data_IF_912419422135
#
_entry.id   IF_912419422135
#
_cell.length_a   1.000
_cell.length_b   1.000
_cell.length_c   1.000
_cell.angle_alpha   90.00
_cell.angle_beta   90.00
_cell.angle_gamma   90.00
#
_symmetry.space_group_name_H-M   'P 1'
#
loop_
_entity.id
_entity.type
_entity.pdbx_description
1 polymer ?
#
# COMPACT_ATOMS: atom_id res chain seq x y z
N UNK A 1 -40.61 9.52 -7.08
CA UNK A 1 -39.69 8.42 -6.18
C UNK A 1 -38.31 8.04 -6.76
N UNK A 2 -37.76 9.08 -6.29
CA UNK A 2 -36.22 8.40 -7.20
C UNK A 2 -35.74 6.86 -6.75
N UNK A 3 -35.11 6.64 -7.71
CA UNK A 3 -34.87 5.69 -7.78
C UNK A 3 -33.39 5.39 -6.79
N UNK A 4 -33.45 4.78 -5.69
CA UNK A 4 -32.15 3.96 -5.23
C UNK A 4 -31.57 3.13 -5.57
N UNK A 5 -30.33 3.39 -6.09
CA UNK A 5 -29.82 2.23 -7.13
C UNK A 5 -28.67 1.34 -5.68
N UNK A 6 -28.97 0.61 -5.43
CA UNK A 6 -28.15 -0.03 -4.44
C UNK A 6 -26.90 -0.92 -5.09
N UNK A 7 -26.94 -0.82 -6.27
CA UNK A 7 -25.57 -1.03 -6.82
C UNK A 7 -25.10 -0.36 -8.21
N UNK A 8 -24.85 0.60 -7.15
CA UNK A 8 -24.00 1.60 -7.76
C UNK A 8 -22.01 1.29 -6.82
N UNK A 9 -21.18 1.29 -7.70
CA UNK A 9 -19.80 1.20 -7.60
C UNK A 9 -19.91 3.09 -7.24
N UNK A 10 -20.27 3.30 -5.80
CA UNK A 10 -20.32 5.08 -5.75
C UNK A 10 -19.16 5.43 -6.44
N UNK A 11 -18.60 6.33 -7.36
CA UNK A 11 -18.16 6.91 -7.26
C UNK A 11 -17.58 7.98 -5.90
N UNK A 12 -16.04 7.77 -5.82
CA UNK A 12 -15.73 8.09 -3.90
C UNK A 12 -15.71 7.08 -3.24
N UNK A 13 -16.35 6.13 -3.21
CA UNK A 13 -16.43 5.14 -2.07
C UNK A 13 -15.06 4.57 -1.83
N UNK A 14 -14.69 4.66 -0.91
CA UNK A 14 -13.17 3.78 -0.13
C UNK A 14 -13.41 2.29 -0.70
N UNK A 15 -11.91 2.31 -1.47
CA UNK A 15 -11.77 0.72 -1.60
C UNK A 15 -10.22 0.25 -0.85
N UNK A 16 -10.08 -0.98 -0.46
CA UNK A 16 -8.78 -1.69 -0.13
C UNK A 16 -8.26 -2.88 -1.16
N UNK A 17 -6.58 -2.48 -0.78
CA UNK A 17 -5.74 -3.57 -1.14
C UNK A 17 -5.11 -4.14 0.04
N UNK A 18 -4.55 -5.24 0.03
CA UNK A 18 -3.33 -5.61 1.25
C UNK A 18 -2.93 -6.48 0.94
N UNK A 19 -1.79 -6.86 1.43
CA UNK A 19 -0.38 -7.41 0.90
C UNK A 19 0.09 -8.32 2.59
N UNK A 20 0.23 -9.36 2.59
CA UNK A 20 1.44 -9.69 3.77
C UNK A 20 1.93 -10.63 3.10
N UNK A 21 3.26 -9.84 4.31
CA UNK A 21 4.61 -11.09 3.77
C UNK A 21 5.17 -11.59 5.26
N UNK A 22 5.58 -12.96 4.67
CA UNK A 22 6.05 -13.87 6.44
C UNK A 22 7.17 -13.09 6.07
N UNK A 23 7.82 -13.58 6.93
CA UNK A 23 9.31 -13.57 7.37
C UNK A 23 10.10 -12.28 6.39
N UNK A 24 9.36 -10.97 6.36
CA UNK A 24 9.70 -10.14 5.46
C UNK A 24 11.74 -9.34 5.58
N UNK A 25 12.13 -9.30 4.62
CA UNK A 25 13.71 -8.65 4.46
C UNK A 25 13.61 -7.69 4.38
N UNK A 26 14.51 -6.92 3.78
CA UNK A 26 15.16 -5.81 3.09
C UNK A 26 15.23 -5.59 1.46
N UNK A 27 14.31 -6.20 0.91
CA UNK A 27 14.69 -6.21 -0.57
C UNK A 27 13.80 -7.03 -1.38
N UNK A 28 12.14 -7.02 -0.79
CA UNK A 28 10.75 -7.71 -1.59
C UNK A 28 10.62 -6.75 -2.51
N UNK A 29 9.92 -7.02 -3.18
CA UNK A 29 10.05 -7.07 -4.70
C UNK A 29 8.38 -7.25 -5.20
N UNK A 30 7.30 -7.68 -4.93
CA UNK A 30 6.77 -7.63 -4.78
C UNK A 30 5.11 -7.52 -5.38
N UNK A 31 4.56 -7.84 -6.67
CA UNK A 31 3.29 -7.59 -7.41
C UNK A 31 1.88 -7.73 -5.84
N UNK A 32 0.98 -6.47 -6.18
CA UNK A 32 0.21 -6.71 -5.18
C UNK A 32 -1.18 -6.69 -6.20
N UNK A 33 -1.51 -5.46 -6.67
CA UNK A 33 -2.87 -5.49 -7.68
C UNK A 33 -2.60 -4.83 -8.75
N UNK A 34 -3.85 -5.05 -9.69
CA UNK A 34 -3.39 -4.31 -10.98
C UNK A 34 -4.63 -3.62 -11.08
N UNK A 35 -5.21 -2.12 -11.26
CA UNK A 35 -6.02 -1.01 -11.46
C UNK A 35 -5.94 -0.65 -12.88
N UNK A 36 -7.18 -1.05 -13.41
CA UNK A 36 -7.69 -0.31 -14.45
C UNK A 36 -8.53 0.65 -14.87
N UNK A 37 -8.65 1.37 -13.36
CA UNK A 37 -9.05 2.89 -13.52
C UNK A 37 -8.44 3.69 -12.52
N UNK A 38 -7.91 5.15 -13.06
CA UNK A 38 -7.60 6.00 -11.96
C UNK A 38 -7.54 5.84 -10.38
N UNK A 39 -7.21 5.93 -9.57
CA UNK A 39 -7.40 5.93 -8.17
C UNK A 39 -6.66 6.88 -7.40
N UNK A 40 -7.14 7.46 -6.43
CA UNK A 40 -6.95 8.29 -5.46
C UNK A 40 -6.56 7.64 -3.88
N UNK A 41 -5.23 7.71 -3.37
CA UNK A 41 -5.07 6.65 -2.34
C UNK A 41 -5.18 8.09 -0.97
N UNK A 42 -6.01 6.99 -0.37
CA UNK A 42 -6.10 8.00 1.05
C UNK A 42 -5.74 8.04 2.19
N UNK A 43 -5.17 6.82 2.51
CA UNK A 43 -4.57 6.07 3.49
C UNK A 43 -3.41 4.82 3.25
N UNK A 44 -2.41 4.35 3.76
CA UNK A 44 -1.86 3.47 3.98
C UNK A 44 -1.38 3.15 5.17
N UNK A 45 -1.56 1.89 5.82
CA UNK A 45 -1.51 1.43 6.60
C UNK A 45 -0.80 -0.22 6.97
N UNK A 46 0.34 -0.07 7.64
CA UNK A 46 1.09 -1.28 8.01
C UNK A 46 0.98 -1.38 9.77
N UNK A 47 1.48 -2.48 9.99
CA UNK A 47 1.64 -3.31 11.29
C UNK A 47 2.46 -4.33 10.91
N UNK A 48 3.70 -4.41 11.71
CA UNK A 48 4.16 -6.00 11.94
C UNK A 48 3.74 -6.33 13.25
N UNK A 49 4.74 -8.07 12.83
CA UNK A 49 4.59 -8.55 14.28
C UNK A 49 5.75 -9.22 14.66
N UNK A 50 6.59 -9.19 15.53
CA UNK A 50 7.45 -9.75 15.74
C UNK A 50 8.42 -9.53 17.14
N UNK A 51 10.16 -9.31 17.20
CA UNK A 51 10.65 -8.88 18.58
C UNK A 51 10.00 -7.51 18.90
N UNK A 52 10.46 -7.18 20.58
CA UNK A 52 10.28 -5.93 20.82
C UNK A 52 10.23 -4.67 20.30
N UNK A 53 11.69 -4.67 19.62
CA UNK A 53 12.10 -3.38 18.68
C UNK A 53 12.19 -3.70 17.29
N UNK A 54 11.34 -3.92 16.14
CA UNK A 54 11.30 -4.81 15.06
C UNK A 54 11.39 -3.68 14.32
N UNK A 55 11.56 -3.43 12.67
CA UNK A 55 11.00 -1.99 12.25
C UNK A 55 10.94 -2.66 10.30
N UNK A 56 10.37 -2.58 9.59
CA UNK A 56 10.82 -2.50 8.52
C UNK A 56 10.69 -1.44 7.53
N UNK A 57 11.07 -1.04 6.69
CA UNK A 57 10.92 0.30 5.88
C UNK A 57 10.24 -0.70 4.74
N UNK A 58 9.44 0.22 3.84
CA UNK A 58 8.56 -0.57 2.80
C UNK A 58 8.35 0.83 1.94
N UNK A 59 7.85 0.63 0.95
CA UNK A 59 7.24 1.61 -0.39
C UNK A 59 6.34 0.85 -1.33
N UNK A 60 4.85 1.94 -1.35
CA UNK A 60 4.66 0.85 -2.12
C UNK A 60 4.43 1.92 -3.97
N UNK A 61 4.69 1.09 -4.54
CA UNK A 61 5.07 1.91 -5.78
C UNK A 61 3.57 2.12 -7.43
N UNK A 62 4.20 2.29 -8.23
CA UNK A 62 2.81 2.23 -9.27
C UNK A 62 3.63 2.72 -10.35
N UNK A 63 2.78 1.85 -11.48
CA UNK A 63 3.36 1.96 -13.21
C UNK A 63 2.44 1.31 -13.73
N UNK A 64 2.68 1.71 -15.31
CA UNK A 64 1.93 0.94 -16.66
C UNK A 64 2.66 0.01 -16.47
N UNK A 65 4.08 0.12 -16.30
CA UNK A 65 5.45 -1.64 -16.63
C UNK A 65 5.58 -1.59 -14.72
N UNK A 66 5.67 -3.13 -14.85
CA UNK A 66 5.80 -3.62 -13.22
C UNK A 66 7.58 -3.68 -13.59
N UNK A 67 8.00 -4.02 -14.34
CA UNK A 67 9.66 -4.08 -14.08
C UNK A 67 10.74 -2.74 -14.52
N UNK A 68 9.44 -1.72 -15.02
CA UNK A 68 10.19 -0.51 -15.11
C UNK A 68 10.43 -0.17 -13.32
N UNK A 69 11.27 1.16 -13.06
CA UNK A 69 11.38 1.99 -12.11
C UNK A 69 10.08 2.01 -11.31
N UNK A 70 8.95 2.89 -12.19
CA UNK A 70 7.71 3.37 -11.43
C UNK A 70 7.77 3.95 -10.46
N UNK A 71 7.03 4.93 -9.97
CA UNK A 71 6.82 6.26 -9.23
C UNK A 71 6.21 5.06 -7.97
N UNK A 72 6.77 6.26 -6.70
CA UNK A 72 6.73 6.14 -4.98
C UNK A 72 5.57 6.44 -4.66
N UNK A 73 4.58 6.30 -3.99
CA UNK A 73 3.65 6.70 -3.37
C UNK A 73 4.02 7.68 -2.43
N UNK A 74 5.64 7.35 -1.61
CA UNK A 74 6.22 7.85 -0.38
C UNK A 74 7.23 7.79 -0.86
N UNK A 75 8.19 9.05 -1.49
CA UNK A 75 9.33 8.72 -1.62
C UNK A 75 10.43 8.22 -0.50
N UNK A 76 11.48 7.49 -0.84
CA UNK A 76 12.11 6.72 0.27
C UNK A 76 11.37 5.67 1.15
N UNK A 77 9.91 5.21 1.07
CA UNK A 77 9.04 4.75 1.94
C UNK A 77 9.03 4.99 2.89
N UNK A 78 8.18 4.31 3.98
CA UNK A 78 7.68 4.85 5.34
C UNK A 78 8.70 3.52 6.26
N UNK A 79 8.58 3.69 7.27
CA UNK A 79 9.28 2.64 8.22
C UNK A 79 7.92 2.76 9.42
N UNK A 80 7.54 1.27 9.47
CA UNK A 80 6.64 0.96 10.41
C UNK A 80 7.56 0.04 11.49
N UNK A 81 6.97 0.61 12.63
CA UNK A 81 7.72 0.45 13.90
C UNK A 81 6.37 -0.65 14.89
N UNK A 82 5.33 -0.38 14.67
CA UNK A 82 4.06 -0.87 15.41
C UNK A 82 3.70 -2.23 14.98
N UNK A 83 3.50 -2.50 16.03
CA UNK A 83 3.41 -3.96 16.76
C UNK A 83 1.43 -4.39 17.33
N UNK A 84 1.09 -3.23 17.09
CA UNK A 84 -0.24 -3.13 17.77
C UNK A 84 -1.01 -3.03 16.43
N UNK A 85 -1.40 -1.07 16.71
CA UNK A 85 -2.65 -0.60 16.12
C UNK A 85 -2.43 -0.55 14.57
N UNK A 86 -0.94 -0.49 14.28
CA UNK A 86 -0.45 -0.02 12.55
C UNK A 86 0.56 1.01 12.72
N UNK A 87 0.83 2.18 11.78
CA UNK A 87 1.38 3.07 11.77
C UNK A 87 0.65 3.47 10.12
N UNK A 88 0.13 4.88 10.47
CA UNK A 88 -0.70 5.50 9.50
C UNK A 88 0.29 6.18 8.68
N UNK A 89 0.01 6.35 7.63
CA UNK A 89 0.23 7.28 6.23
C UNK A 89 -0.23 8.23 5.26
N UNK A 90 -0.53 9.31 5.46
CA UNK A 90 -1.75 10.09 5.12
C UNK A 90 -1.46 11.22 4.41
N UNK A 91 0.56 11.19 4.28
CA UNK A 91 0.90 12.16 3.20
C UNK A 91 1.96 11.75 2.15
N UNK A 92 1.63 11.93 1.00
CA UNK A 92 2.00 11.09 -0.18
C UNK A 92 2.61 12.43 -0.92
N UNK A 93 3.97 11.85 -2.15
CA UNK A 93 4.29 12.31 -2.63
C UNK A 93 3.75 12.24 -4.34
N UNK A 94 2.98 11.09 -4.28
CA UNK A 94 2.28 10.40 -5.52
C UNK A 94 0.85 9.58 -4.96
N UNK A 95 -0.62 10.71 -5.03
CA UNK A 95 -1.15 9.68 -4.07
C UNK A 95 -2.35 9.01 -4.80
N UNK A 96 -1.91 9.57 -6.41
CA UNK A 96 -2.44 9.42 -7.92
C UNK A 96 -2.00 8.45 -8.67
N UNK A 97 -2.68 7.11 -8.61
CA UNK A 97 -2.14 5.96 -9.28
C UNK A 97 -2.86 6.16 -10.76
N UNK A 98 -2.39 6.34 -11.90
CA UNK A 98 -3.25 6.30 -13.21
C UNK A 98 -3.52 5.04 -13.81
N UNK A 99 -4.62 5.21 -14.34
CA UNK A 99 -4.86 3.67 -15.13
C UNK A 99 -4.09 2.76 -15.73
N UNK A 100 -4.52 1.85 -15.53
CA UNK A 100 -3.54 0.28 -16.54
C UNK A 100 -2.21 0.46 -15.64
N UNK A 101 -2.40 0.61 -14.11
CA UNK A 101 -1.08 0.55 -13.91
C UNK A 101 -1.44 -0.42 -12.76
N UNK A 102 -0.18 -1.46 -12.72
CA UNK A 102 0.44 -2.45 -11.53
C UNK A 102 0.63 -1.38 -10.19
N UNK A 103 0.46 -2.13 -9.35
CA UNK A 103 1.05 -1.92 -7.97
C UNK A 103 1.88 -3.12 -7.35
N UNK A 104 2.52 -1.98 -6.38
CA UNK A 104 3.58 -3.38 -5.85
C UNK A 104 4.21 -2.73 -4.42
N UNK A 105 4.72 -3.92 -3.95
CA UNK A 105 5.83 -3.36 -2.20
C UNK A 105 7.21 -3.53 -2.74
N UNK A 106 7.66 -2.81 -2.57
CA UNK A 106 9.50 -2.98 -2.05
C UNK A 106 9.91 -2.82 -0.67
N UNK A 107 10.55 -3.61 -0.26
CA UNK A 107 11.06 -3.38 1.15
C UNK A 107 12.64 -2.94 0.60
N UNK A 108 13.07 -2.03 1.92
CA UNK A 108 14.33 -1.71 1.36
C UNK A 108 15.14 -1.68 2.92
N UNK A 109 14.61 -2.01 4.12
CA UNK A 109 15.16 -2.24 4.94
C UNK A 109 14.66 -3.10 6.28
N UNK A 110 15.26 -3.73 7.08
CA UNK A 110 14.50 -3.98 8.10
C UNK A 110 15.84 -3.78 9.65
N UNK A 111 14.79 -3.91 10.85
CA UNK A 111 15.42 -4.28 12.08
C UNK A 111 14.75 -5.31 12.78
N UNK A 112 15.68 -5.83 13.81
CA UNK A 112 14.90 -7.01 14.85
C UNK A 112 14.29 -8.15 14.13
N UNK A 113 14.17 -9.06 14.71
CA UNK A 113 13.16 -10.30 14.40
C UNK A 113 11.46 -9.71 13.61
N UNK A 114 11.09 -9.78 12.71
CA UNK A 114 10.11 -9.79 12.28
C UNK A 114 9.32 -10.67 11.26
N UNK A 115 7.99 -11.26 11.54
CA UNK A 115 7.60 -12.87 11.05
C UNK A 115 6.58 -12.22 10.49
N UNK A 116 5.92 -11.03 10.09
CA UNK A 116 5.00 -10.93 9.27
C UNK A 116 5.03 -9.54 9.71
N UNK A 117 5.07 -8.86 7.87
CA UNK A 117 4.62 -7.02 7.77
C UNK A 117 3.05 -7.53 7.41
N UNK A 118 2.32 -6.43 7.51
CA UNK A 118 0.68 -6.27 6.95
C UNK A 118 0.96 -4.84 6.52
N UNK A 119 0.74 -4.77 5.14
CA UNK A 119 0.30 -3.56 4.41
C UNK A 119 -0.84 -3.30 3.93
N UNK A 120 -2.12 -2.59 3.90
CA UNK A 120 -2.95 -2.07 3.24
C UNK A 120 -3.22 -0.53 2.79
N UNK A 121 -3.81 -0.68 1.43
CA UNK A 121 -3.59 0.74 0.99
C UNK A 121 -5.44 1.25 0.51
N UNK A 122 -5.49 2.16 1.04
CA UNK A 122 -6.98 2.28 1.01
C UNK A 122 -6.75 3.49 -0.04
N UNK A 123 -7.76 3.59 -0.77
CA UNK A 123 -8.08 4.54 -2.50
C UNK A 123 -9.82 4.50 -2.76
N UNK A 124 -9.79 5.55 -3.73
CA UNK A 124 -10.82 6.01 -4.06
C UNK A 124 -10.97 5.86 -5.71
N UNK A 125 -11.81 5.41 -6.28
CA UNK A 125 -12.09 5.49 -7.52
C UNK A 125 -12.31 6.80 -8.02
N UNK A 126 -11.51 7.49 -9.21
CA UNK A 126 -11.60 9.07 -9.07
C UNK A 126 -12.62 8.93 -10.60
#
# INVERSE_FOLDING_TARGET
>A
MGTIDFNQDVVGSERHISVTIEDPTSSEDISVSFINKAVTISEMRAVLVGSSTPSVTWTIRHGTDRNATGAEVVTSGTTTTSVTTGSDVTSFNDATIVADSFIWLETTAKSGTVTELHVTVLFRKD
#
